data_IF_631551675954
#
_entry.id   IF_631551675954
#
_cell.length_a   1.000
_cell.length_b   1.000
_cell.length_c   1.000
_cell.angle_alpha   90.00
_cell.angle_beta   90.00
_cell.angle_gamma   90.00
#
_symmetry.space_group_name_H-M   'P 1'
#
loop_
_entity.id
_entity.type
_entity.pdbx_description
1 polymer ?
#
# COMPACT_ATOMS: atom_id res chain seq x y z
N UNK A 1 20.80 -10.76 4.38
CA UNK A 1 20.98 -9.28 3.93
C UNK A 1 20.53 -8.82 5.66
N UNK A 2 21.42 -7.84 6.13
CA UNK A 2 21.39 -6.89 7.55
C UNK A 2 20.59 -5.74 7.54
N UNK A 3 19.60 -5.54 6.76
CA UNK A 3 18.49 -4.34 7.00
C UNK A 3 18.16 -4.45 8.19
N UNK A 4 17.80 -3.40 9.01
CA UNK A 4 17.00 -3.15 10.50
C UNK A 4 15.94 -3.09 9.75
N UNK A 5 15.24 -2.02 8.53
CA UNK A 5 13.59 -1.92 8.58
C UNK A 5 13.74 -1.46 6.88
N UNK A 6 12.44 -0.70 7.08
CA UNK A 6 12.14 -0.50 5.39
C UNK A 6 11.19 0.63 5.63
N UNK A 7 11.49 1.90 4.60
CA UNK A 7 11.36 2.71 4.38
C UNK A 7 10.68 3.56 2.74
N UNK A 8 9.88 2.38 2.43
CA UNK A 8 9.51 2.89 0.96
C UNK A 8 8.10 3.48 0.80
N UNK A 9 7.79 4.03 -0.25
CA UNK A 9 6.66 4.80 -0.35
C UNK A 9 5.10 4.04 -0.14
N UNK A 10 5.54 2.53 -0.45
CA UNK A 10 4.28 1.71 -0.29
C UNK A 10 3.86 1.93 1.40
N UNK A 11 4.24 2.19 2.22
CA UNK A 11 4.37 1.84 3.75
C UNK A 11 2.88 3.14 3.65
N UNK A 12 2.75 3.70 2.22
CA UNK A 12 1.34 4.52 2.95
C UNK A 12 0.65 4.22 2.46
N UNK A 13 0.13 2.64 2.34
CA UNK A 13 -0.74 1.64 1.58
C UNK A 13 -1.13 1.19 2.28
N UNK A 14 -0.13 0.26 2.60
CA UNK A 14 -0.17 -1.11 3.19
C UNK A 14 1.02 -1.07 4.60
N UNK A 15 0.82 0.19 5.67
CA UNK A 15 1.88 0.12 6.91
C UNK A 15 1.51 -1.06 7.74
N UNK A 16 0.85 -2.04 7.81
CA UNK A 16 1.03 -2.76 9.02
C UNK A 16 1.20 -4.25 8.24
N UNK A 17 1.31 -4.33 7.06
CA UNK A 17 1.31 -5.40 6.46
C UNK A 17 3.62 -4.80 5.93
N UNK A 18 3.62 -4.13 6.06
CA UNK A 18 4.97 -3.95 5.89
C UNK A 18 5.64 -3.97 7.25
N UNK A 19 4.83 -3.40 8.26
CA UNK A 19 5.63 -3.68 9.75
C UNK A 19 5.71 -4.75 10.26
N UNK A 20 4.63 -5.88 9.92
CA UNK A 20 4.47 -7.06 10.02
C UNK A 20 5.68 -7.55 9.57
N UNK A 21 6.31 -7.36 7.98
CA UNK A 21 6.59 -8.63 7.39
C UNK A 21 7.96 -7.79 7.97
N UNK A 22 8.56 -6.87 8.18
CA UNK A 22 9.17 -6.93 9.15
C UNK A 22 10.04 -7.01 10.52
N UNK A 23 8.67 -7.91 11.45
CA UNK A 23 8.80 -8.12 12.03
C UNK A 23 9.12 -9.91 12.62
N UNK A 24 8.35 -10.35 11.44
CA UNK A 24 7.89 -12.11 11.81
C UNK A 24 8.80 -12.65 10.51
N UNK A 25 9.57 -11.95 9.75
CA UNK A 25 9.69 -12.91 8.52
C UNK A 25 10.70 -13.94 8.60
N UNK A 26 11.31 -13.83 9.77
CA UNK A 26 12.04 -14.45 10.02
C UNK A 26 11.78 -16.16 10.78
N UNK A 27 10.56 -15.84 12.06
CA UNK A 27 9.21 -16.65 12.36
C UNK A 27 8.56 -17.59 11.60
N UNK A 28 7.99 -16.78 10.51
CA UNK A 28 6.70 -17.33 9.77
C UNK A 28 7.26 -17.40 8.16
N UNK A 29 7.78 -17.71 8.25
CA UNK A 29 8.59 -17.98 6.50
C UNK A 29 7.49 -18.23 5.42
N UNK A 30 6.81 -18.82 5.53
CA UNK A 30 5.63 -19.47 4.35
C UNK A 30 4.32 -18.25 4.55
N UNK A 31 4.16 -17.40 5.50
CA UNK A 31 3.14 -16.99 6.04
C UNK A 31 3.91 -15.32 5.21
N UNK A 32 5.15 -15.02 5.42
CA UNK A 32 5.86 -13.87 4.86
C UNK A 32 5.97 -14.08 3.16
N UNK A 33 6.25 -14.88 2.64
CA UNK A 33 6.18 -15.05 1.14
C UNK A 33 4.96 -14.77 0.58
N UNK A 34 4.04 -14.91 1.67
CA UNK A 34 2.19 -14.77 0.73
C UNK A 34 2.37 -13.16 0.91
N UNK A 35 2.95 -12.44 2.02
CA UNK A 35 2.70 -11.50 2.26
C UNK A 35 3.41 -10.11 1.48
N UNK A 36 4.67 -11.30 1.37
CA UNK A 36 5.65 -10.22 0.43
C UNK A 36 4.95 -10.64 -1.01
N UNK A 37 4.11 -11.45 -1.84
CA UNK A 37 3.93 -11.46 -2.62
C UNK A 37 2.71 -10.31 -2.82
N UNK A 38 2.00 -9.88 -2.12
CA UNK A 38 0.99 -9.56 -2.11
C UNK A 38 1.12 -7.81 -2.13
N UNK A 39 2.13 -7.62 -0.97
CA UNK A 39 2.56 -5.98 -1.25
C UNK A 39 3.50 -5.66 -2.20
N UNK A 40 4.02 -6.48 -2.80
CA UNK A 40 5.14 -7.15 -4.35
C UNK A 40 4.29 -6.60 -5.21
N UNK A 41 3.44 -6.77 -5.33
CA UNK A 41 2.69 -6.97 -6.56
C UNK A 41 2.15 -5.40 -6.30
N UNK A 42 1.53 -5.11 -4.99
CA UNK A 42 0.83 -3.83 -5.31
C UNK A 42 1.73 -2.52 -5.25
N UNK A 43 2.93 -3.18 -5.24
CA UNK A 43 3.78 -1.94 -5.43
C UNK A 43 3.94 -1.70 -7.01
N UNK A 44 2.98 -1.99 -7.93
CA UNK A 44 3.20 -1.57 -8.86
C UNK A 44 2.16 -0.05 -9.27
N UNK A 45 1.54 -0.29 -7.74
CA UNK A 45 0.62 1.73 -7.69
C UNK A 45 1.21 2.77 -7.83
N UNK A 46 2.59 2.47 -7.01
CA UNK A 46 3.64 3.32 -7.11
C UNK A 46 4.09 3.84 -8.99
N UNK A 47 3.83 3.49 -10.14
CA UNK A 47 3.93 3.52 -11.47
C UNK A 47 2.80 4.46 -11.66
N UNK A 48 1.86 4.51 -11.12
CA UNK A 48 0.26 4.90 -11.46
C UNK A 48 0.07 6.61 -11.39
N UNK A 49 0.32 7.11 -10.09
CA UNK A 49 0.10 8.64 -10.21
C UNK A 49 0.50 8.87 -9.15
N UNK A 50 1.62 8.43 -8.22
CA UNK A 50 2.00 8.63 -6.95
C UNK A 50 2.79 9.95 -6.96
N UNK A 51 2.11 10.92 -6.07
CA UNK A 51 1.84 10.77 -4.44
C UNK A 51 0.47 11.44 -4.49
N UNK A 52 -0.34 11.18 -5.46
CA UNK A 52 -1.61 11.53 -5.63
C UNK A 52 -2.71 10.55 -5.31
N UNK A 53 -2.54 8.81 -5.95
CA UNK A 53 -3.01 8.20 -5.30
C UNK A 53 -2.75 7.69 -4.02
N UNK A 54 -1.58 7.78 -3.43
CA UNK A 54 -1.40 7.84 -1.84
C UNK A 54 -2.69 8.30 -1.00
N UNK A 55 -2.16 9.86 -1.85
CA UNK A 55 -3.22 10.38 -0.51
C UNK A 55 -4.79 10.10 -0.64
N UNK A 56 -4.93 10.17 -1.99
CA UNK A 56 -6.36 9.68 -2.21
C UNK A 56 -6.71 8.24 -1.49
N UNK A 57 -5.55 7.41 -0.99
CA UNK A 57 -5.74 6.08 -0.11
C UNK A 57 -6.10 6.43 1.29
N UNK A 58 -5.16 7.58 1.55
CA UNK A 58 -4.91 7.76 2.91
C UNK A 58 -6.08 8.47 3.25
N UNK A 59 -6.91 9.09 2.41
CA UNK A 59 -8.57 9.67 2.60
C UNK A 59 -9.57 8.88 2.60
N UNK A 60 -9.18 7.87 1.82
CA UNK A 60 -10.59 6.35 2.11
C UNK A 60 -10.10 5.89 3.77
N UNK A 61 -8.79 5.98 4.26
CA UNK A 61 -8.49 5.75 5.37
C UNK A 61 -8.64 6.73 6.76
N UNK A 62 -9.63 8.07 6.53
CA UNK A 62 -9.65 8.92 7.50
C UNK A 62 -8.98 10.14 7.45
N UNK A 63 -8.02 10.14 6.70
CA UNK A 63 -7.21 11.64 6.38
C UNK A 63 -7.63 12.63 5.88
N UNK A 64 -8.33 13.04 6.26
CA UNK A 64 -8.26 14.76 5.34
C UNK A 64 -7.78 15.88 4.86
N UNK A 65 -6.75 14.67 4.28
CA UNK A 65 -5.39 15.67 3.63
C UNK A 65 -5.67 16.34 1.95
N UNK A 66 -6.83 15.98 1.57
CA UNK A 66 -7.05 15.74 0.26
C UNK A 66 -5.90 15.16 -0.64
N UNK A 67 -6.42 15.02 -2.05
CA UNK A 67 -5.22 14.41 -2.70
C UNK A 67 -4.23 15.19 -3.78
N UNK A 68 -4.33 16.47 -3.65
CA UNK A 68 -3.43 17.56 -4.40
C UNK A 68 -1.85 17.20 -4.11
N UNK A 69 -1.49 17.54 -5.65
CA UNK A 69 0.31 17.11 -5.03
C UNK A 69 0.49 18.51 -6.24
N UNK A 70 2.16 18.80 -5.93
CA UNK A 70 2.73 19.65 -6.55
C UNK A 70 3.63 18.84 -7.53
N UNK A 71 3.86 17.88 -7.58
CA UNK A 71 4.73 17.06 -8.04
C UNK A 71 4.22 16.09 -9.36
N UNK A 72 2.62 16.08 -8.90
CA UNK A 72 1.57 15.63 -10.60
C UNK A 72 0.78 16.29 -10.62
N UNK A 73 -0.41 16.21 -11.15
CA UNK A 73 -1.25 16.93 -12.01
C UNK A 73 -2.67 15.93 -11.43
N UNK A 74 -3.19 16.75 -10.13
CA UNK A 74 -4.44 15.40 -9.96
C UNK A 74 -5.32 15.62 -10.62
N UNK A 75 -5.71 16.58 -11.62
CA UNK A 75 -6.90 16.45 -12.84
C UNK A 75 -6.42 14.69 -13.59
N UNK A 76 -4.91 14.40 -14.16
CA UNK A 76 -4.57 13.02 -14.45
C UNK A 76 -5.22 11.60 -13.79
N UNK A 77 -5.67 12.18 -12.53
CA UNK A 77 -6.06 10.73 -11.66
C UNK A 77 -7.65 10.59 -12.07
N UNK A 78 -7.74 9.84 -12.69
CA UNK A 78 -9.07 9.51 -13.69
C UNK A 78 -9.98 8.80 -12.63
N UNK A 79 -10.77 8.91 -13.07
CA UNK A 79 -12.28 7.94 -11.84
C UNK A 79 -11.25 6.40 -12.27
N UNK A 80 -10.83 5.79 -13.47
CA UNK A 80 -10.45 4.42 -13.32
C UNK A 80 -9.14 4.04 -12.12
N UNK A 81 -8.60 5.31 -12.26
CA UNK A 81 -7.45 5.25 -11.28
C UNK A 81 -7.92 5.67 -10.10
N UNK A 82 -8.85 6.10 -9.36
CA UNK A 82 -9.54 6.12 -8.42
C UNK A 82 -10.02 4.48 -8.28
N UNK A 83 -10.45 4.47 -9.02
CA UNK A 83 -11.32 2.70 -9.09
C UNK A 83 -10.24 1.53 -8.32
N UNK A 84 -9.06 1.87 -9.66
CA UNK A 84 -7.81 0.94 -9.33
C UNK A 84 -7.44 0.84 -7.34
N UNK A 85 -7.34 1.57 -7.22
CA UNK A 85 -7.32 1.84 -5.67
C UNK A 85 -8.23 1.39 -4.94
N UNK A 86 -9.55 1.86 -4.64
CA UNK A 86 -10.32 1.41 -4.02
C UNK A 86 -10.61 -0.28 -4.00
N UNK A 87 -10.41 -0.71 -5.25
CA UNK A 87 -10.03 -2.11 -5.27
C UNK A 87 -8.92 -2.78 -4.79
N UNK A 88 -8.04 -2.33 -4.85
CA UNK A 88 -6.61 -2.33 -3.88
C UNK A 88 -7.04 -2.46 -2.71
N UNK A 89 -7.60 -1.41 -2.11
CA UNK A 89 -7.87 -1.19 -0.91
C UNK A 89 -8.43 -2.25 -0.21
N UNK A 90 -9.72 -2.73 -1.20
CA UNK A 90 -10.84 -3.92 -0.70
C UNK A 90 -10.13 -5.44 -0.50
N UNK A 91 -9.30 -5.29 -1.67
CA UNK A 91 -7.95 -6.43 -1.41
C UNK A 91 -7.03 -6.67 -0.14
N UNK A 92 -6.57 -5.69 0.03
CA UNK A 92 -6.13 -5.45 1.20
C UNK A 92 -6.72 -5.69 2.67
N UNK A 93 -8.00 -5.74 3.07
CA UNK A 93 -8.67 -5.44 3.88
C UNK A 93 -8.87 -6.82 4.07
N UNK A 94 -9.46 -7.62 2.83
CA UNK A 94 -9.51 -9.45 2.61
C UNK A 94 -8.38 -9.49 3.12
N UNK A 95 -7.37 -9.57 2.84
CA UNK A 95 -6.13 -10.02 2.81
C UNK A 95 -5.39 -9.88 4.11
N UNK A 96 -5.62 -9.22 4.84
CA UNK A 96 -5.33 -8.76 6.26
C UNK A 96 -6.60 -9.52 7.29
N UNK A 97 -7.59 -9.60 6.97
CA UNK A 97 -8.51 -10.58 7.82
C UNK A 97 -8.04 -11.84 7.59
N UNK A 98 -7.78 -12.29 6.05
CA UNK A 98 -7.81 -13.97 5.63
C UNK A 98 -6.11 -14.10 6.53
N UNK A 99 -4.94 -13.51 6.38
CA UNK A 99 -4.04 -13.72 7.66
C UNK A 99 -3.68 -13.09 8.84
N UNK A 100 -4.78 -12.76 9.19
CA UNK A 100 -5.22 -12.04 10.81
C UNK A 100 -3.54 -11.24 10.96
N UNK A 101 -3.69 -10.61 10.42
CA UNK A 101 -2.44 -8.80 10.61
C UNK A 101 -3.84 -7.76 10.81
#
# INVERSE_FOLDING_TARGET
MGCAGYSGVMANFHPELYAWLCKNYLEQPEKAEQVQDFVGFFSVAECQQYPVNAKYYLGLEGMDIGYASRARNSAEFTRNRQVEIDQMRALTLRFKEQMGI
#
